data_IF_398709232140
#
_entry.id   IF_398709232140
#
_cell.length_a   1.000
_cell.length_b   1.000
_cell.length_c   1.000
_cell.angle_alpha   90.00
_cell.angle_beta   90.00
_cell.angle_gamma   90.00
#
_symmetry.space_group_name_H-M   'P 1'
#
loop_
_entity.id
_entity.type
_entity.pdbx_description
1 polymer ?
#
# COMPACT_ATOMS: atom_id res chain seq x y z
N UNK A 1 -29.97 27.77 -7.29
CA UNK A 1 -28.34 28.27 -7.96
C UNK A 1 -27.44 27.99 -6.60
N UNK A 2 -27.22 29.17 -5.86
CA UNK A 2 -26.90 29.05 -4.72
C UNK A 2 -26.46 27.49 -3.99
N UNK A 3 -27.19 27.07 -3.71
CA UNK A 3 -27.56 25.51 -2.86
C UNK A 3 -27.21 24.20 -4.48
N UNK A 4 -26.94 24.81 -5.26
CA UNK A 4 -26.53 23.76 -6.35
C UNK A 4 -24.81 23.97 -6.64
N UNK A 5 -24.73 25.25 -6.28
CA UNK A 5 -23.46 25.43 -6.67
C UNK A 5 -22.09 25.27 -5.35
N UNK A 6 -23.06 24.97 -4.14
CA UNK A 6 -22.30 24.86 -2.87
C UNK A 6 -22.30 23.08 -2.60
N UNK A 7 -23.41 22.62 -3.40
CA UNK A 7 -23.41 20.85 -3.28
C UNK A 7 -22.31 20.26 -4.45
N UNK A 8 -22.07 21.20 -5.29
CA UNK A 8 -21.12 20.85 -6.35
C UNK A 8 -19.93 20.81 -5.97
N UNK A 9 -19.39 21.72 -5.35
CA UNK A 9 -18.18 22.39 -5.52
C UNK A 9 -18.01 21.32 -3.95
N UNK A 10 -18.80 20.89 -3.13
CA UNK A 10 -18.16 19.77 -1.81
C UNK A 10 -17.87 18.58 -2.26
N UNK A 11 -18.94 18.02 -3.48
CA UNK A 11 -18.40 17.00 -4.19
C UNK A 11 -16.90 16.99 -4.89
N UNK A 12 -16.87 18.04 -5.44
CA UNK A 12 -16.01 17.76 -6.05
C UNK A 12 -14.33 17.51 -5.01
N UNK A 13 -14.54 18.53 -4.19
CA UNK A 13 -13.27 18.22 -3.07
C UNK A 13 -13.26 16.97 -2.45
N UNK A 14 -14.47 16.16 -2.26
CA UNK A 14 -14.26 14.91 -1.64
C UNK A 14 -14.23 14.40 -3.11
N UNK A 15 -14.04 14.35 -4.12
CA UNK A 15 -14.21 12.85 -4.89
C UNK A 15 -12.67 13.38 -5.34
N UNK A 16 -11.95 14.55 -5.28
CA UNK A 16 -10.26 14.49 -5.43
C UNK A 16 -9.25 14.25 -4.52
N UNK A 17 -9.91 14.51 -3.55
CA UNK A 17 -9.21 13.87 -2.46
C UNK A 17 -9.70 12.58 -1.79
N UNK A 18 -11.03 12.05 -2.31
CA UNK A 18 -11.25 9.99 -2.12
C UNK A 18 -10.47 9.80 -3.45
N UNK A 19 -10.04 10.38 -4.81
CA UNK A 19 -9.38 9.82 -5.62
C UNK A 19 -7.69 9.04 -5.00
N UNK A 20 -7.07 10.57 -4.09
CA UNK A 20 -6.23 10.40 -3.89
C UNK A 20 -6.07 9.19 -2.59
N UNK A 21 -6.98 9.33 -1.67
CA UNK A 21 -7.00 8.73 -0.80
C UNK A 21 -7.00 6.63 -0.83
N UNK A 22 -7.82 6.69 -2.42
CA UNK A 22 -8.72 5.50 -3.28
C UNK A 22 -6.92 4.70 -3.92
N UNK A 23 -6.08 6.39 -4.76
CA UNK A 23 -5.05 5.36 -5.23
C UNK A 23 -4.40 5.23 -4.35
N UNK A 24 -3.94 5.43 -2.92
CA UNK A 24 -2.99 5.84 -1.94
C UNK A 24 -3.37 4.06 -1.43
N UNK A 25 -4.40 4.27 -1.36
CA UNK A 25 -4.58 2.65 -0.33
C UNK A 25 -4.46 1.50 -1.77
N UNK A 26 -5.11 1.94 -3.30
CA UNK A 26 -4.66 0.50 -4.14
C UNK A 26 -3.11 0.26 -4.11
N UNK A 27 -2.12 1.75 -3.82
CA UNK A 27 -0.71 1.20 -4.06
C UNK A 27 -0.43 0.14 -2.47
N UNK A 28 -1.03 0.13 -1.62
CA UNK A 28 -1.01 -0.28 -0.57
C UNK A 28 -1.35 -1.82 -0.82
N UNK A 29 -2.34 -2.23 -1.45
CA UNK A 29 -2.95 -3.18 -1.51
C UNK A 29 -1.97 -4.46 -1.93
N UNK A 30 -1.07 -4.42 -3.13
CA UNK A 30 -0.11 -5.26 -3.00
C UNK A 30 0.86 -5.77 -2.00
N UNK A 31 1.05 -5.00 -0.83
CA UNK A 31 2.11 -5.57 0.14
C UNK A 31 1.14 -6.42 0.85
N UNK A 32 -0.32 -6.07 0.88
CA UNK A 32 -1.00 -7.21 1.96
C UNK A 32 -1.50 -8.71 0.76
N UNK A 33 -0.91 -8.56 -0.32
CA UNK A 33 -1.86 -9.73 -1.05
C UNK A 33 -0.22 -10.59 -1.16
N UNK A 34 0.73 -9.92 -1.30
CA UNK A 34 2.55 -10.31 -0.96
C UNK A 34 2.14 -11.33 -0.25
N UNK A 35 1.92 -10.97 1.44
CA UNK A 35 1.72 -11.52 2.47
C UNK A 35 1.03 -12.69 2.21
N UNK A 36 -0.32 -12.90 2.13
CA UNK A 36 -1.09 -13.65 1.45
C UNK A 36 0.02 -15.03 0.90
N UNK A 37 0.56 -14.71 -0.28
CA UNK A 37 1.27 -15.58 -1.65
C UNK A 37 2.13 -15.82 -0.88
N UNK A 38 2.89 -15.54 -0.36
CA UNK A 38 4.12 -15.77 0.71
C UNK A 38 3.50 -17.20 1.93
N UNK A 39 2.32 -16.36 2.76
CA UNK A 39 1.43 -17.24 3.86
C UNK A 39 1.61 -18.89 2.73
N UNK A 40 0.97 -18.75 1.34
CA UNK A 40 0.78 -19.66 0.72
C UNK A 40 1.54 -20.45 -0.08
N UNK A 41 2.89 -19.77 0.12
CA UNK A 41 4.10 -20.69 -0.48
C UNK A 41 4.38 -21.44 0.80
N UNK A 42 4.74 -21.18 1.90
CA UNK A 42 5.17 -21.69 2.87
C UNK A 42 4.05 -22.81 3.57
N UNK A 43 2.86 -22.09 3.50
CA UNK A 43 1.73 -23.25 3.44
C UNK A 43 2.01 -24.53 2.56
N UNK A 44 2.50 -24.92 1.74
CA UNK A 44 2.31 -25.62 0.18
C UNK A 44 3.94 -26.37 0.57
N UNK A 45 5.13 -25.91 2.11
CA UNK A 45 6.35 -26.48 1.79
C UNK A 45 5.99 -27.70 2.63
N UNK A 46 6.58 -29.22 1.97
CA UNK A 46 6.59 -30.01 3.37
C UNK A 46 7.48 -30.12 4.05
N UNK A 47 6.75 -30.29 5.47
CA UNK A 47 7.30 -30.18 6.72
C UNK A 47 8.14 -31.28 6.71
N UNK A 48 9.39 -31.24 6.89
CA UNK A 48 10.75 -32.10 6.65
C UNK A 48 10.53 -32.07 8.54
N UNK A 49 10.72 -33.46 9.44
CA UNK A 49 10.85 -33.75 10.72
C UNK A 49 10.27 -32.40 11.62
N UNK A 50 9.17 -32.04 11.21
CA UNK A 50 8.12 -31.42 12.22
C UNK A 50 8.87 -29.79 12.54
N UNK A 51 9.63 -29.58 11.36
CA UNK A 51 10.07 -28.21 11.36
C UNK A 51 9.37 -27.13 10.72
N UNK A 52 8.94 -26.19 10.73
CA UNK A 52 8.54 -25.36 9.31
C UNK A 52 9.07 -25.61 8.35
N UNK A 53 8.44 -25.65 6.79
CA UNK A 53 8.80 -25.67 5.75
C UNK A 53 10.17 -24.48 5.65
N UNK A 54 11.49 -24.24 5.56
CA UNK A 54 12.42 -23.71 4.85
C UNK A 54 12.42 -23.26 3.68
N UNK A 55 12.47 -22.15 3.20
CA UNK A 55 13.16 -22.03 1.57
C UNK A 55 14.36 -21.52 1.58
N UNK A 56 15.32 -22.09 1.01
CA UNK A 56 17.21 -21.81 1.51
C UNK A 56 17.66 -21.29 2.97
N UNK A 57 16.69 -22.02 3.80
CA UNK A 57 17.09 -21.65 5.34
C UNK A 57 16.66 -20.20 5.68
N UNK A 58 15.46 -19.80 4.83
CA UNK A 58 14.46 -18.70 5.48
C UNK A 58 13.55 -19.14 5.87
N UNK A 59 12.96 -18.87 7.21
CA UNK A 59 11.55 -18.54 7.55
C UNK A 59 10.61 -17.56 6.81
N UNK A 60 9.61 -18.27 6.75
CA UNK A 60 8.76 -17.22 6.56
C UNK A 60 8.25 -15.78 6.84
N UNK A 61 8.75 -16.17 8.66
CA UNK A 61 8.99 -14.61 9.01
C UNK A 61 10.22 -13.48 8.31
N UNK A 62 11.46 -14.76 8.11
CA UNK A 62 12.45 -13.78 7.56
C UNK A 62 11.93 -13.25 5.75
N UNK A 63 11.40 -13.84 5.39
CA UNK A 63 11.15 -13.27 4.04
C UNK A 63 10.01 -12.41 4.07
N UNK A 64 9.08 -11.99 5.10
CA UNK A 64 8.18 -11.34 5.27
C UNK A 64 8.47 -9.94 5.84
N UNK A 65 9.59 -10.34 7.05
CA UNK A 65 10.69 -8.55 7.21
C UNK A 65 11.56 -8.48 6.08
N UNK A 66 12.19 -9.16 5.05
CA UNK A 66 12.83 -8.08 4.45
C UNK A 66 11.97 -7.71 3.60
N UNK A 67 10.92 -8.23 3.10
CA UNK A 67 9.87 -7.76 2.10
C UNK A 67 8.81 -6.30 2.53
N UNK A 68 8.98 -6.66 3.80
CA UNK A 68 8.20 -5.72 4.10
C UNK A 68 9.18 -4.12 4.24
N UNK A 69 10.41 -4.58 5.17
CA UNK A 69 11.64 -3.34 4.80
C UNK A 69 11.89 -2.69 3.84
N UNK A 70 11.50 -3.21 2.43
CA UNK A 70 12.51 -3.02 1.22
C UNK A 70 11.08 -2.27 0.38
N UNK A 71 9.90 -2.58 0.62
CA UNK A 71 8.66 -2.06 0.11
C UNK A 71 8.41 -0.28 0.79
N UNK A 72 8.75 -0.40 2.57
CA UNK A 72 8.46 0.38 3.26
C UNK A 72 9.76 1.52 2.88
N UNK A 73 10.75 1.11 2.43
CA UNK A 73 12.02 1.81 1.92
C UNK A 73 11.53 2.44 0.67
N UNK A 74 10.96 1.39 -0.34
CA UNK A 74 10.66 2.40 -1.41
C UNK A 74 9.08 2.81 -1.24
N UNK A 75 8.30 3.22 -0.57
CA UNK A 75 7.20 3.48 -0.08
C UNK A 75 7.85 5.10 0.17
N UNK A 76 8.63 5.19 1.06
CA UNK A 76 9.15 6.86 1.38
C UNK A 76 10.11 6.78 0.42
N UNK A 77 10.93 6.59 -0.12
CA UNK A 77 11.76 6.87 -1.25
C UNK A 77 11.19 7.39 -2.17
N UNK A 78 9.67 6.98 -2.66
CA UNK A 78 9.12 6.85 -3.72
C UNK A 78 8.18 7.92 -3.39
N UNK A 79 8.37 8.43 -2.82
CA UNK A 79 7.33 9.67 -2.20
C UNK A 79 7.81 11.41 -2.41
N UNK A 80 8.64 11.41 -3.41
CA UNK A 80 8.73 13.18 -3.87
C UNK A 80 7.90 13.54 -4.42
N UNK A 81 7.01 12.64 -5.16
CA UNK A 81 5.36 13.45 -5.86
C UNK A 81 4.09 13.56 -5.00
N UNK A 82 4.41 12.98 -3.65
CA UNK A 82 3.35 12.94 -2.64
C UNK A 82 3.64 14.50 -1.86
N UNK A 83 4.65 14.83 -1.87
CA UNK A 83 4.90 16.15 -1.03
C UNK A 83 4.25 17.73 -2.11
N UNK A 84 4.67 17.50 -3.93
CA UNK A 84 4.36 18.04 -4.58
C UNK A 84 3.02 18.77 -4.95
N UNK A 85 1.91 16.99 -4.87
CA UNK A 85 0.49 17.07 -4.97
C UNK A 85 0.04 18.15 -3.76
N UNK A 86 0.10 18.10 -2.70
CA UNK A 86 0.04 18.43 -1.45
C UNK A 86 0.41 19.79 -1.79
N UNK A 87 2.09 20.25 -2.29
CA UNK A 87 2.06 21.49 -2.52
C UNK A 87 1.34 22.36 -2.98
N UNK A 88 0.68 21.43 -4.42
CA UNK A 88 -0.07 22.13 -5.88
C UNK A 88 -1.82 22.18 -5.14
N UNK A 89 -1.79 21.70 -4.28
CA UNK A 89 -3.47 21.74 -3.13
C UNK A 89 -3.22 23.01 -2.50
N UNK A 90 -2.13 23.12 -1.93
CA UNK A 90 -2.33 24.36 -1.21
C UNK A 90 -2.12 25.42 -1.73
N UNK A 91 -1.77 25.36 -3.06
CA UNK A 91 -1.13 26.82 -3.91
C UNK A 91 -2.72 26.75 -4.67
N UNK A 92 -3.66 25.89 -4.95
CA UNK A 92 -4.70 25.80 -6.37
C UNK A 92 -6.10 26.04 -5.20
N UNK A 93 -5.88 25.26 -4.31
CA UNK A 93 -7.13 25.94 -3.32
C UNK A 93 -8.30 25.16 -3.03
#
# INVERSE_FOLDING_TARGET
>A
MWSTILRISIQERIIYRGDFMLGTLMRFLPIVTQIFLWGAVFSALPSQNGAPGQIVGYSYHDVVAYYLLTMLSRAFSSMPGLASGITRDIRDG
#
